data_IF_836967766027
#
_entry.id   IF_836967766027
#
_cell.length_a   1.000
_cell.length_b   1.000
_cell.length_c   1.000
_cell.angle_alpha   90.00
_cell.angle_beta   90.00
_cell.angle_gamma   90.00
#
_symmetry.space_group_name_H-M   'P 1'
#
loop_
_entity.id
_entity.type
_entity.pdbx_description
1 polymer ?
#
# COMPACT_ATOMS: atom_id res chain seq x y z
N UNK A 1 -18.53 -31.01 24.47
CA UNK A 1 -18.47 -29.50 25.51
C UNK A 1 -18.40 -28.66 23.84
N UNK A 2 -19.05 -28.74 23.10
CA UNK A 2 -19.01 -27.77 21.82
C UNK A 2 -19.22 -26.13 22.84
N UNK A 3 -18.19 -25.72 23.30
CA UNK A 3 -18.32 -24.17 23.30
C UNK A 3 -19.04 -23.44 22.09
N UNK A 4 -19.91 -22.79 21.93
CA UNK A 4 -20.51 -21.98 20.89
C UNK A 4 -19.25 -21.14 20.56
N UNK A 5 -19.29 -21.31 19.76
CA UNK A 5 -17.74 -21.00 18.91
C UNK A 5 -18.09 -19.88 17.98
N UNK A 6 -18.76 -18.55 18.79
CA UNK A 6 -19.32 -17.25 18.23
C UNK A 6 -18.89 -16.92 16.94
N UNK A 7 -19.39 -16.83 15.89
CA UNK A 7 -18.72 -16.82 14.70
C UNK A 7 -18.59 -15.15 14.94
N UNK A 8 -17.82 -14.62 14.95
CA UNK A 8 -17.25 -13.08 15.25
C UNK A 8 -17.87 -12.41 13.86
N UNK A 9 -18.37 -11.45 13.73
CA UNK A 9 -18.64 -10.80 12.23
C UNK A 9 -18.00 -9.21 12.42
N UNK A 10 -17.13 -8.61 11.69
CA UNK A 10 -16.68 -7.75 11.48
C UNK A 10 -16.77 -7.15 10.22
N UNK A 11 -16.85 -5.56 10.40
CA UNK A 11 -17.72 -4.77 9.62
C UNK A 11 -16.39 -3.77 9.31
N UNK A 12 -16.47 -2.82 8.30
CA UNK A 12 -15.79 -2.09 7.98
C UNK A 12 -15.52 -0.72 9.05
N UNK A 13 -14.16 -0.40 8.77
CA UNK A 13 -14.09 0.96 9.98
C UNK A 13 -14.88 2.01 9.66
N UNK A 14 -15.63 2.54 10.87
CA UNK A 14 -16.45 3.88 10.89
C UNK A 14 -16.25 4.76 9.79
N UNK A 15 -14.91 5.34 9.36
CA UNK A 15 -14.18 6.30 8.97
C UNK A 15 -14.64 5.60 7.50
N UNK A 16 -14.32 4.71 6.85
CA UNK A 16 -14.44 4.24 5.49
C UNK A 16 -16.15 3.86 5.09
N UNK A 17 -17.10 3.36 6.20
CA UNK A 17 -18.54 3.68 6.45
C UNK A 17 -19.25 5.37 6.08
N UNK A 18 -18.29 6.43 6.82
CA UNK A 18 -18.62 7.49 6.89
C UNK A 18 -18.21 8.69 5.75
N UNK A 19 -17.30 8.54 4.85
CA UNK A 19 -17.07 8.27 3.54
C UNK A 19 -18.29 8.79 2.40
N UNK A 20 -18.72 7.26 2.60
CA UNK A 20 -19.98 6.69 1.57
C UNK A 20 -21.80 8.18 2.17
N UNK A 21 -21.20 8.36 3.35
CA UNK A 21 -22.51 9.36 3.57
C UNK A 21 -21.77 10.91 2.92
N UNK A 22 -20.70 11.29 3.07
CA UNK A 22 -20.20 12.47 2.62
C UNK A 22 -20.70 11.89 0.89
N UNK A 23 -20.27 11.07 0.52
CA UNK A 23 -20.54 10.85 -1.07
C UNK A 23 -21.99 11.09 -1.33
N UNK A 24 -22.72 10.34 -1.23
CA UNK A 24 -23.98 10.48 -1.23
C UNK A 24 -24.86 11.70 -0.53
N UNK A 25 -24.36 12.53 -0.06
CA UNK A 25 -24.56 14.22 0.41
C UNK A 25 -23.82 14.87 -0.84
N UNK A 26 -22.69 14.63 -1.14
CA UNK A 26 -21.78 15.45 -2.14
C UNK A 26 -22.61 15.08 -3.59
N UNK A 27 -23.48 13.54 -3.78
CA UNK A 27 -24.16 13.64 -4.84
C UNK A 27 -25.60 13.99 -4.99
N UNK A 28 -26.33 14.06 -3.81
CA UNK A 28 -27.20 14.86 -3.42
C UNK A 28 -26.93 16.39 -3.83
N UNK A 29 -26.26 16.95 -3.55
CA UNK A 29 -26.23 18.52 -3.68
C UNK A 29 -25.82 18.80 -5.62
N UNK A 30 -25.17 17.85 -6.42
CA UNK A 30 -24.98 17.95 -7.39
C UNK A 30 -25.68 17.38 -8.27
N UNK A 31 -26.78 16.39 -7.99
CA UNK A 31 -28.30 16.21 -8.72
C UNK A 31 -29.56 18.01 -8.45
N UNK A 32 -29.40 17.78 -7.22
CA UNK A 32 -30.01 19.21 -6.62
C UNK A 32 -29.88 20.63 -7.64
N UNK A 33 -28.31 20.77 -8.04
CA UNK A 33 -28.23 21.68 -9.12
C UNK A 33 -28.37 21.65 -9.94
N UNK A 34 -27.90 20.32 -10.78
CA UNK A 34 -28.56 20.10 -12.03
C UNK A 34 -30.05 20.29 -12.27
N UNK A 35 -30.74 19.97 -11.52
CA UNK A 35 -32.32 19.90 -11.68
C UNK A 35 -32.62 20.96 -11.51
N UNK A 36 -31.88 22.01 -10.40
CA UNK A 36 -32.15 23.42 -10.78
C UNK A 36 -32.02 24.37 -12.07
N UNK A 37 -30.60 24.10 -12.68
CA UNK A 37 -30.27 24.47 -14.19
C UNK A 37 -30.80 24.00 -15.17
N UNK A 38 -31.53 22.67 -14.85
CA UNK A 38 -32.62 22.27 -16.01
C UNK A 38 -33.81 23.14 -15.57
N UNK A 39 -34.36 23.34 -14.72
CA UNK A 39 -35.45 24.21 -14.19
C UNK A 39 -36.03 25.92 -14.87
N UNK A 40 -34.49 26.18 -14.48
CA UNK A 40 -34.04 27.61 -15.71
C UNK A 40 -33.69 27.97 -16.56
N UNK A 41 -33.72 26.65 -17.41
CA UNK A 41 -33.87 26.42 -18.66
C UNK A 41 -32.48 26.42 -19.15
N UNK A 42 -31.66 26.17 -18.43
CA UNK A 42 -29.97 26.32 -18.52
C UNK A 42 -29.68 25.00 -19.75
N UNK A 43 -30.11 23.78 -19.21
CA UNK A 43 -30.10 22.54 -19.28
C UNK A 43 -30.48 21.86 -20.49
N UNK A 44 -29.85 20.89 -21.48
CA UNK A 44 -30.01 20.05 -22.56
C UNK A 44 -30.63 18.86 -22.02
N UNK A 45 -32.12 18.72 -21.39
CA UNK A 45 -32.32 17.72 -20.96
C UNK A 45 -32.69 16.45 -20.95
N UNK A 46 -31.68 15.61 -22.15
CA UNK A 46 -31.04 14.29 -22.44
C UNK A 46 -30.18 14.04 -22.09
N UNK A 47 -29.06 15.13 -22.13
CA UNK A 47 -27.32 14.71 -22.01
C UNK A 47 -27.39 14.81 -20.53
N UNK A 48 -28.14 15.71 -19.56
CA UNK A 48 -27.64 15.98 -18.37
C UNK A 48 -28.23 14.55 -17.56
N UNK A 49 -29.12 13.89 -18.47
CA UNK A 49 -29.67 12.50 -17.70
C UNK A 49 -28.34 11.72 -18.09
N UNK A 50 -28.07 11.38 -18.87
CA UNK A 50 -26.96 10.46 -19.24
C UNK A 50 -25.62 10.54 -17.98
N UNK A 51 -25.36 12.10 -18.10
CA UNK A 51 -24.33 12.52 -17.18
C UNK A 51 -24.45 12.48 -15.63
N UNK A 52 -26.21 12.30 -15.53
CA UNK A 52 -26.47 12.21 -13.89
C UNK A 52 -25.69 10.70 -13.41
N UNK A 53 -26.44 9.91 -14.32
CA UNK A 53 -26.35 7.96 -14.10
C UNK A 53 -24.81 7.64 -14.32
N UNK A 54 -24.11 8.67 -14.86
CA UNK A 54 -22.61 8.11 -14.83
C UNK A 54 -21.99 8.94 -13.38
N UNK A 55 -22.39 9.77 -12.92
CA UNK A 55 -22.40 10.26 -11.82
C UNK A 55 -23.09 9.57 -10.23
N UNK A 56 -23.79 9.27 -10.31
CA UNK A 56 -24.76 8.29 -9.16
C UNK A 56 -24.57 6.88 -8.97
N UNK A 57 -24.50 6.26 -10.52
CA UNK A 57 -24.29 5.24 -10.45
C UNK A 57 -23.12 4.26 -9.67
N UNK A 58 -22.07 5.16 -9.92
CA UNK A 58 -21.04 4.77 -9.13
C UNK A 58 -20.88 5.10 -7.34
N UNK A 59 -21.79 5.94 -7.03
CA UNK A 59 -21.87 6.61 -5.94
C UNK A 59 -22.77 5.42 -4.65
N UNK A 60 -23.67 5.05 -5.86
CA UNK A 60 -24.95 3.70 -5.46
C UNK A 60 -23.87 2.17 -5.41
N UNK A 61 -23.22 2.36 -6.17
CA UNK A 61 -22.21 1.05 -5.94
C UNK A 61 -21.13 1.02 -4.89
N UNK A 62 -20.43 1.89 -4.73
CA UNK A 62 -19.57 2.45 -3.79
C UNK A 62 -20.10 2.13 -2.28
N UNK A 63 -21.82 2.88 -2.38
CA UNK A 63 -22.55 2.38 -0.99
C UNK A 63 -23.01 1.09 -0.53
N UNK A 64 -23.40 0.33 -1.73
CA UNK A 64 -23.81 -0.85 -1.72
C UNK A 64 -22.56 -1.91 -1.36
N UNK A 65 -21.52 -1.41 -1.95
CA UNK A 65 -19.87 -2.23 -1.71
C UNK A 65 -19.77 -2.30 -0.17
N UNK A 66 -19.75 -0.93 0.56
CA UNK A 66 -19.52 -0.84 1.80
C UNK A 66 -20.42 -1.23 2.66
N UNK A 67 -21.50 -1.03 2.47
CA UNK A 67 -22.85 -1.70 3.29
C UNK A 67 -22.82 -3.28 3.40
N UNK A 68 -22.44 -3.45 2.48
CA UNK A 68 -22.72 -5.01 2.02
C UNK A 68 -21.36 -5.79 2.68
N UNK A 69 -19.90 -5.21 2.29
CA UNK A 69 -18.76 -6.21 3.00
C UNK A 69 -18.72 -6.30 4.28
N UNK A 70 -18.50 -7.35 4.69
CA UNK A 70 -18.37 -7.78 6.05
C UNK A 70 -17.28 -8.95 5.56
N UNK A 71 -16.59 -9.17 7.35
CA UNK A 71 -15.62 -10.08 7.51
C UNK A 71 -16.28 -11.03 8.67
N UNK A 72 -16.69 -12.62 8.21
CA UNK A 72 -16.68 -13.01 9.47
C UNK A 72 -16.06 -14.17 9.61
N UNK A 73 -15.22 -14.23 10.58
CA UNK A 73 -13.82 -15.09 11.86
C UNK A 73 -14.73 -16.16 12.50
N UNK A 74 -14.83 -17.61 11.15
CA UNK A 74 -15.14 -19.11 11.79
C UNK A 74 -13.88 -19.71 12.53
N UNK A 75 -14.44 -20.83 12.73
CA UNK A 75 -13.41 -22.09 13.12
C UNK A 75 -12.64 -22.21 12.00
N UNK A 76 -13.40 -22.67 10.96
CA UNK A 76 -12.63 -23.26 9.43
C UNK A 76 -11.49 -22.48 8.75
N UNK A 77 -12.15 -20.76 9.19
CA UNK A 77 -11.10 -20.12 8.52
C UNK A 77 -12.06 -18.30 8.38
N UNK A 78 -11.50 -17.36 8.01
CA UNK A 78 -12.37 -16.56 7.30
C UNK A 78 -13.17 -16.51 6.10
N UNK A 79 -14.78 -16.09 6.54
CA UNK A 79 -15.53 -15.81 5.09
C UNK A 79 -15.78 -13.90 5.15
N UNK A 80 -15.23 -13.96 3.77
CA UNK A 80 -15.71 -12.55 3.34
C UNK A 80 -16.84 -12.33 2.25
N UNK A 81 -17.73 -11.27 2.68
CA UNK A 81 -18.49 -11.22 1.59
C UNK A 81 -17.93 -9.93 0.90
N UNK A 82 -18.04 -10.10 -0.54
CA UNK A 82 -17.77 -9.52 -1.46
C UNK A 82 -19.01 -9.02 -2.37
N UNK A 83 -19.71 -7.79 -2.13
CA UNK A 83 -21.18 -7.51 -3.08
C UNK A 83 -21.95 -8.87 -2.06
N UNK A 84 -22.40 -9.07 -2.78
CA UNK A 84 -23.50 -9.97 -2.58
C UNK A 84 -23.32 -11.62 -2.05
N UNK A 85 -21.73 -12.00 -2.67
CA UNK A 85 -21.54 -13.05 -2.82
C UNK A 85 -20.44 -13.25 -1.25
N UNK A 86 -20.40 -14.70 -1.12
CA UNK A 86 -19.29 -14.77 0.39
C UNK A 86 -18.48 -16.15 -0.30
N UNK A 87 -16.71 -15.69 0.06
CA UNK A 87 -15.78 -16.34 -0.35
C UNK A 87 -15.31 -16.63 1.04
N UNK A 88 -14.91 -17.63 0.93
CA UNK A 88 -14.16 -18.88 1.88
C UNK A 88 -13.13 -18.92 2.02
N UNK A 89 -12.29 -18.30 3.25
CA UNK A 89 -10.53 -18.36 3.35
C UNK A 89 -10.18 -19.78 4.25
N UNK A 90 -10.34 -20.69 4.30
CA UNK A 90 -9.98 -21.97 5.47
C UNK A 90 -8.43 -21.64 5.65
N UNK A 91 -8.36 -22.05 6.76
CA UNK A 91 -6.98 -21.33 7.84
C UNK A 91 -6.10 -22.44 7.33
N UNK A 92 -5.72 -23.59 6.31
CA UNK A 92 -5.23 -24.42 5.82
C UNK A 92 -4.07 -23.54 5.19
N UNK A 93 -5.22 -22.59 4.17
CA UNK A 93 -4.36 -21.97 2.98
C UNK A 93 -3.47 -20.88 3.95
N UNK A 94 -3.76 -20.36 5.10
CA UNK A 94 -2.27 -19.61 5.94
C UNK A 94 -1.37 -20.56 6.16
N UNK A 95 -1.99 -21.73 7.09
CA UNK A 95 -0.86 -22.46 7.30
C UNK A 95 0.38 -23.07 6.47
N UNK A 96 -0.30 -23.26 4.68
CA UNK A 96 0.47 -23.73 3.76
C UNK A 96 1.56 -23.07 3.49
N UNK A 97 1.52 -21.82 3.74
CA UNK A 97 2.76 -20.85 3.21
C UNK A 97 2.38 -20.48 1.74
N UNK A 98 1.29 -20.77 1.03
CA UNK A 98 0.80 -20.84 -0.43
C UNK A 98 0.42 -19.21 -0.84
N UNK A 99 0.03 -18.23 0.28
CA UNK A 99 -0.09 -16.97 0.11
C UNK A 99 0.53 -16.26 0.41
N UNK A 100 0.55 -15.12 -0.73
CA UNK A 100 1.31 -14.51 -0.99
C UNK A 100 0.82 -12.93 -0.35
N UNK A 101 1.76 -12.22 0.42
CA UNK A 101 1.73 -11.44 1.33
C UNK A 101 2.17 -9.94 1.05
N UNK A 102 1.71 -9.35 0.24
CA UNK A 102 2.03 -7.96 -0.17
C UNK A 102 2.12 -6.65 0.85
N UNK A 103 1.09 -7.32 1.77
CA UNK A 103 1.53 -5.74 2.72
C UNK A 103 0.98 -6.41 4.33
N UNK A 104 1.02 -5.96 5.37
CA UNK A 104 0.54 -6.61 6.31
C UNK A 104 -1.18 -6.65 6.32
N UNK A 105 -1.60 -6.54 5.92
CA UNK A 105 -3.18 -6.63 6.06
C UNK A 105 -3.73 -7.07 4.64
N UNK A 106 -2.85 -7.68 3.83
CA UNK A 106 -3.27 -8.14 2.89
C UNK A 106 -2.79 -9.65 2.24
N UNK A 107 -3.48 -10.28 1.69
CA UNK A 107 -3.38 -11.67 1.45
C UNK A 107 -3.61 -11.92 0.03
N UNK A 108 -3.14 -12.74 -0.38
CA UNK A 108 -3.39 -13.06 -2.71
C UNK A 108 -3.13 -14.28 -2.34
N UNK A 109 -4.15 -15.20 -2.63
CA UNK A 109 -4.13 -16.74 -3.41
C UNK A 109 -4.16 -16.45 -5.10
N UNK A 110 -2.79 -17.07 -5.75
CA UNK A 110 -2.54 -16.44 -7.07
C UNK A 110 -3.46 -17.82 -7.38
N UNK A 111 -4.12 -18.87 -6.98
CA UNK A 111 -4.82 -20.14 -7.83
C UNK A 111 -6.67 -19.60 -7.29
N UNK A 112 -6.69 -18.78 -6.88
CA UNK A 112 -8.19 -18.53 -7.06
C UNK A 112 -8.20 -17.21 -8.12
N UNK A 113 -9.50 -17.35 -8.77
CA UNK A 113 -10.11 -16.17 -9.74
C UNK A 113 -9.88 -14.66 -9.54
N UNK A 114 -9.45 -14.10 -10.30
CA UNK A 114 -9.27 -12.33 -10.04
C UNK A 114 -9.71 -11.72 -9.36
N UNK A 115 -11.16 -12.27 -9.11
CA UNK A 115 -12.30 -11.32 -8.48
C UNK A 115 -12.18 -11.75 -6.68
N UNK A 116 -11.64 -12.50 -6.41
CA UNK A 116 -11.21 -13.35 -5.45
C UNK A 116 -9.62 -13.58 -4.73
N UNK A 117 -9.35 -13.24 -5.59
CA UNK A 117 -7.72 -13.40 -4.93
C UNK A 117 -7.18 -12.80 -3.95
N UNK A 118 -7.48 -11.74 -3.62
CA UNK A 118 -7.02 -10.98 -2.44
C UNK A 118 -7.96 -11.25 -1.44
N UNK A 119 -7.59 -11.33 -0.15
CA UNK A 119 -8.11 -10.44 0.85
C UNK A 119 -7.53 -9.80 2.14
N UNK A 120 -7.98 -8.07 1.67
CA UNK A 120 -7.56 -7.16 2.01
C UNK A 120 -8.64 -6.76 3.47
N UNK A 121 -7.59 -6.92 4.55
CA UNK A 121 -7.99 -6.51 6.24
C UNK A 121 -7.87 -4.96 6.03
N UNK A 122 -7.08 -4.16 5.24
CA UNK A 122 -6.90 -2.12 5.91
C UNK A 122 -8.19 -1.82 6.00
N UNK A 123 -9.37 -2.03 5.61
CA UNK A 123 -10.42 -1.31 5.97
C UNK A 123 -10.99 -1.93 7.81
N UNK A 124 -10.97 -2.97 8.10
CA UNK A 124 -11.30 -3.10 9.45
C UNK A 124 -10.73 -2.12 9.99
N UNK A 125 -10.99 -1.89 11.48
CA UNK A 125 -10.75 -1.23 12.61
C UNK A 125 -9.32 -1.46 13.22
N UNK A 126 -8.25 -1.16 13.40
CA UNK A 126 -7.55 -1.17 13.88
C UNK A 126 -7.45 -1.61 14.87
N UNK A 127 -8.03 -1.87 15.89
CA UNK A 127 -8.42 -2.60 17.01
C UNK A 127 -8.86 -4.10 16.62
N UNK A 128 -9.50 -4.45 15.60
CA UNK A 128 -10.35 -5.63 15.22
C UNK A 128 -8.59 -6.25 14.37
N UNK A 129 -8.13 -5.52 13.46
CA UNK A 129 -7.41 -5.89 12.48
C UNK A 129 -6.35 -6.73 12.91
N UNK A 130 -5.56 -5.86 14.11
CA UNK A 130 -4.10 -6.09 14.75
C UNK A 130 -4.37 -7.33 15.19
N UNK A 131 -5.60 -7.76 16.33
CA UNK A 131 -5.75 -9.71 16.55
C UNK A 131 -6.44 -10.66 15.70
N UNK A 132 -6.65 -10.02 14.65
CA UNK A 132 -6.36 -11.21 13.43
C UNK A 132 -5.98 -11.06 12.67
N UNK A 133 -4.86 -10.09 12.18
CA UNK A 133 -3.61 -10.18 11.49
C UNK A 133 -2.63 -11.20 12.77
N UNK A 134 -2.49 -11.00 14.11
CA UNK A 134 -1.60 -11.66 15.13
C UNK A 134 -1.86 -12.82 14.94
N UNK A 135 -3.19 -13.38 14.67
CA UNK A 135 -3.83 -14.85 14.76
C UNK A 135 -3.57 -15.71 13.36
N UNK A 136 -3.72 -14.48 12.26
CA UNK A 136 -3.22 -15.30 10.81
C UNK A 136 -1.60 -15.76 11.15
N UNK A 137 -0.94 -14.81 11.69
CA UNK A 137 0.27 -14.71 11.64
C UNK A 137 0.78 -16.11 12.75
N UNK A 138 0.27 -16.26 13.79
CA UNK A 138 0.74 -17.43 14.15
C UNK A 138 0.34 -18.66 13.70
N UNK A 139 -0.90 -18.85 12.51
CA UNK A 139 -1.10 -20.39 12.39
C UNK A 139 -0.01 -20.28 10.89
N UNK A 140 0.75 -18.95 10.60
CA UNK A 140 1.48 -18.96 9.07
C UNK A 140 2.36 -19.79 8.86
N UNK A 141 2.41 -21.01 8.69
CA UNK A 141 3.73 -21.91 8.84
C UNK A 141 4.88 -21.71 7.55
N UNK A 142 5.71 -21.41 8.01
CA UNK A 142 6.79 -20.72 6.51
C UNK A 142 7.08 -22.20 6.41
N UNK A 143 6.67 -22.79 5.18
CA UNK A 143 7.12 -23.77 4.39
C UNK A 143 8.58 -23.89 3.74
N UNK A 144 9.18 -24.93 3.90
CA UNK A 144 10.80 -25.21 4.01
C UNK A 144 10.59 -24.84 2.27
N UNK A 145 11.17 -23.44 2.25
CA UNK A 145 11.33 -23.27 1.00
C UNK A 145 12.58 -23.85 0.34
N UNK A 146 12.48 -24.75 -0.92
CA UNK A 146 13.24 -25.15 -1.54
C UNK A 146 15.07 -24.40 -1.84
N UNK A 147 16.02 -24.40 -1.86
CA UNK A 147 17.07 -24.43 -2.06
C UNK A 147 17.22 -23.94 -3.14
N UNK A 148 16.90 -23.12 -3.93
CA UNK A 148 16.65 -22.43 -5.55
C UNK A 148 18.49 -22.50 -5.72
N UNK A 149 18.83 -23.12 -7.06
CA UNK A 149 20.27 -22.57 -7.80
C UNK A 149 20.69 -21.12 -8.00
N UNK A 150 19.62 -20.53 -8.70
CA UNK A 150 19.77 -19.37 -8.68
C UNK A 150 18.37 -18.32 -8.64
N UNK A 151 18.17 -17.19 -8.77
CA UNK A 151 17.05 -16.38 -8.50
C UNK A 151 16.91 -15.03 -9.85
N UNK A 152 16.42 -14.95 -10.16
CA UNK A 152 15.65 -13.89 -10.94
C UNK A 152 14.37 -12.62 -10.97
N UNK A 153 15.55 -11.81 -10.60
CA UNK A 153 14.19 -9.92 -10.90
C UNK A 153 14.41 -9.74 -11.88
N UNK A 154 12.87 -8.85 -12.04
CA UNK A 154 12.80 -8.80 -13.35
C UNK A 154 11.94 -7.26 -12.84
N UNK A 155 13.01 -6.23 -13.02
CA UNK A 155 12.48 -5.00 -12.79
C UNK A 155 11.87 -4.09 -13.96
N UNK A 156 10.65 -3.67 -14.30
CA UNK A 156 10.01 -2.95 -15.44
C UNK A 156 10.62 -3.02 -16.53
N UNK A 157 9.78 -4.09 -17.31
CA UNK A 157 10.02 -4.04 -18.79
C UNK A 157 11.55 -4.35 -19.18
N UNK A 158 12.66 -4.61 -18.96
CA UNK A 158 13.88 -4.86 -19.41
C UNK A 158 14.70 -5.16 -18.34
N UNK A 159 14.91 -5.13 -16.91
CA UNK A 159 15.84 -5.29 -16.16
C UNK A 159 15.83 -6.61 -15.57
N UNK A 160 16.70 -7.45 -15.68
CA UNK A 160 16.84 -8.86 -14.93
C UNK A 160 18.31 -8.84 -14.31
N UNK A 161 17.76 -9.05 -13.44
CA UNK A 161 19.30 -9.18 -12.28
C UNK A 161 18.97 -10.78 -12.13
N UNK A 162 20.38 -11.71 -12.10
CA UNK A 162 20.41 -12.70 -11.70
C UNK A 162 20.97 -13.11 -10.29
N UNK A 163 20.73 -13.87 -9.42
CA UNK A 163 21.66 -14.56 -8.47
C UNK A 163 22.19 -15.27 -8.59
N UNK A 164 23.50 -16.04 -8.18
CA UNK A 164 23.74 -17.31 -7.97
C UNK A 164 25.21 -17.32 -6.92
N UNK A 165 25.70 -18.46 -7.33
CA UNK A 165 27.41 -19.20 -7.14
C UNK A 165 28.15 -18.02 -6.86
N UNK A 166 28.38 -17.02 -8.57
CA UNK A 166 29.40 -16.88 -8.96
C UNK A 166 29.14 -15.23 -8.25
N UNK A 167 27.72 -14.54 -8.23
CA UNK A 167 27.58 -13.26 -7.59
C UNK A 167 26.31 -12.75 -8.12
N UNK A 168 26.15 -11.30 -8.74
CA UNK A 168 24.88 -10.74 -9.27
C UNK A 168 25.04 -10.19 -10.76
N UNK A 169 24.68 -11.11 -11.36
CA UNK A 169 24.82 -10.17 -13.00
C UNK A 169 23.47 -9.68 -13.25
N UNK A 170 24.08 -8.20 -13.23
CA UNK A 170 22.70 -7.35 -13.47
C UNK A 170 23.12 -7.03 -15.28
N UNK A 171 21.95 -7.46 -15.86
CA UNK A 171 21.74 -6.56 -17.07
C UNK A 171 20.95 -5.91 -17.13
N UNK A 172 21.23 -4.41 -17.93
CA UNK A 172 21.01 -3.30 -18.37
C UNK A 172 20.75 -3.29 -19.74
N UNK A 173 19.19 -2.77 -20.51
CA UNK A 173 19.00 -3.45 -21.60
C UNK A 173 19.77 -3.09 -23.18
N UNK A 174 20.63 -2.11 -22.56
CA UNK A 174 21.99 -1.25 -23.53
C UNK A 174 22.58 -1.84 -23.13
N UNK A 175 23.60 -2.13 -21.94
CA UNK A 175 24.75 -2.44 -21.34
C UNK A 175 25.54 -3.76 -21.12
N UNK A 176 26.39 -4.37 -21.40
CA UNK A 176 26.76 -5.53 -21.40
C UNK A 176 26.40 -5.72 -19.71
N UNK A 177 26.65 -7.26 -19.68
CA UNK A 177 25.98 -7.66 -18.54
C UNK A 177 27.14 -7.52 -17.26
N UNK A 178 26.85 -7.18 -16.45
CA UNK A 178 27.85 -6.99 -15.23
C UNK A 178 27.67 -7.84 -13.82
N UNK A 179 28.67 -8.84 -14.16
CA UNK A 179 28.84 -9.56 -12.86
C UNK A 179 29.40 -8.51 -11.87
N UNK A 180 29.00 -8.71 -10.61
CA UNK A 180 29.26 -8.46 -9.27
C UNK A 180 29.48 -9.57 -8.28
N UNK A 181 30.74 -9.53 -7.94
CA UNK A 181 31.05 -10.83 -7.26
C UNK A 181 30.75 -10.61 -5.91
N UNK A 182 30.22 -11.89 -4.91
CA UNK A 182 29.69 -11.49 -3.74
C UNK A 182 30.63 -10.47 -2.49
N UNK A 183 32.27 -10.64 -2.92
CA UNK A 183 32.83 -9.77 -2.24
C UNK A 183 32.85 -8.36 -1.87
N UNK A 184 32.00 -7.91 -3.61
CA UNK A 184 31.83 -6.26 -3.52
C UNK A 184 30.59 -5.67 -2.69
N UNK A 185 30.01 -6.60 -2.32
CA UNK A 185 28.85 -6.19 -1.08
C UNK A 185 29.14 -5.37 -0.14
N UNK A 186 28.94 -4.58 0.72
CA UNK A 186 29.42 -3.99 1.60
C UNK A 186 28.42 -4.12 2.92
N UNK A 187 26.94 -3.95 2.32
CA UNK A 187 25.40 -4.00 3.16
C UNK A 187 24.35 -4.10 2.88
N UNK A 188 23.68 -5.22 3.27
CA UNK A 188 22.46 -5.46 3.24
C UNK A 188 21.26 -4.80 3.96
N UNK A 189 20.99 -3.51 3.19
CA UNK A 189 19.43 -3.14 3.95
C UNK A 189 18.60 -4.12 4.05
N UNK A 190 17.87 -4.60 4.89
CA UNK A 190 16.72 -5.51 4.34
C UNK A 190 15.21 -4.86 5.66
N UNK A 191 14.60 -3.97 4.70
CA UNK A 191 13.31 -3.08 5.18
C UNK A 191 12.15 -4.46 5.23
N UNK A 192 11.47 -4.91 6.47
CA UNK A 192 10.84 -5.74 6.95
C UNK A 192 9.69 -4.90 7.37
N UNK A 193 8.35 -5.41 6.82
CA UNK A 193 6.97 -4.88 8.04
C UNK A 193 6.98 -5.35 9.34
N UNK A 194 7.56 -6.12 9.99
CA UNK A 194 8.00 -6.43 10.87
C UNK A 194 9.23 -7.82 11.25
N UNK A 195 10.42 -7.70 12.51
CA UNK A 195 11.41 -8.21 12.30
C UNK A 195 11.04 -9.98 12.37
N UNK A 196 10.10 -10.61 12.66
CA UNK A 196 9.43 -11.75 13.13
C UNK A 196 9.39 -12.67 11.66
N UNK A 197 8.80 -11.11 10.53
CA UNK A 197 8.36 -11.88 8.97
C UNK A 197 9.98 -12.14 8.29
N UNK A 198 9.81 -13.51 7.49
CA UNK A 198 11.11 -13.71 6.99
C UNK A 198 11.38 -13.52 5.40
N UNK A 199 10.00 -12.59 4.82
CA UNK A 199 10.07 -11.37 3.96
C UNK A 199 10.23 -10.33 4.07
N UNK A 200 10.70 -9.67 2.75
CA UNK A 200 10.69 -7.69 2.97
C UNK A 200 10.43 -7.11 2.20
N UNK A 201 9.84 -5.82 2.52
CA UNK A 201 9.42 -4.55 1.78
C UNK A 201 10.18 -4.66 0.51
N UNK A 202 11.61 -3.89 0.75
CA UNK A 202 12.23 -3.30 0.47
C UNK A 202 13.93 -4.17 0.77
N UNK A 203 14.93 -4.76 -0.27
CA UNK A 203 15.90 -5.01 -0.06
C UNK A 203 16.99 -3.98 -1.10
N UNK A 204 17.84 -2.75 -0.15
CA UNK A 204 19.09 -2.73 -0.71
C UNK A 204 20.17 -3.39 -0.46
N UNK A 205 21.28 -3.07 -1.94
CA UNK A 205 22.28 -3.92 -1.52
C UNK A 205 23.32 -2.67 -1.82
N UNK A 206 24.32 -2.66 -1.15
CA UNK A 206 25.11 -1.53 -1.19
C UNK A 206 26.61 -2.03 -1.66
N UNK A 207 27.25 -1.59 -3.04
CA UNK A 207 28.67 -2.09 -3.05
C UNK A 207 29.70 -1.37 -3.11
N UNK A 208 30.75 -1.66 -2.96
CA UNK A 208 32.46 -0.79 -2.97
C UNK A 208 32.84 -0.43 -4.22
N UNK A 209 32.27 -0.99 -5.19
CA UNK A 209 32.58 -0.10 -6.45
C UNK A 209 31.73 0.70 -7.08
N UNK A 210 30.34 0.72 -6.31
CA UNK A 210 29.29 1.24 -6.45
C UNK A 210 29.16 2.23 -5.82
N UNK A 211 28.48 4.01 -6.01
CA UNK A 211 27.81 4.86 -5.55
C UNK A 211 26.20 4.31 -5.31
N UNK A 212 25.86 3.89 -6.79
CA UNK A 212 24.14 3.45 -5.96
C UNK A 212 24.00 2.37 -5.58
N UNK A 213 23.09 1.81 -4.55
CA UNK A 213 22.94 0.51 -4.00
C UNK A 213 21.73 0.21 -5.36
N UNK A 214 21.69 -1.46 -5.39
CA UNK A 214 20.80 -1.85 -5.75
C UNK A 214 19.52 -2.09 -4.85
N UNK A 215 18.29 -1.72 -5.45
CA UNK A 215 17.09 -1.60 -4.83
C UNK A 215 15.76 -2.61 -5.12
N UNK A 216 15.61 -3.64 -4.44
CA UNK A 216 14.64 -4.40 -4.88
C UNK A 216 13.32 -4.78 -3.94
N UNK A 217 12.24 -4.42 -4.75
CA UNK A 217 10.91 -4.36 -3.80
C UNK A 217 10.58 -5.69 -3.84
N UNK A 218 9.59 -5.85 -2.60
CA UNK A 218 8.42 -7.64 -2.39
C UNK A 218 8.01 -7.79 -3.55
N UNK A 219 7.08 -6.83 -4.62
CA UNK A 219 6.67 -7.30 -5.96
C UNK A 219 7.38 -7.56 -6.95
N UNK A 220 8.58 -7.40 -6.68
CA UNK A 220 9.56 -7.47 -8.02
C UNK A 220 10.24 -9.17 -8.03
N UNK A 221 9.69 -10.22 -6.72
CA UNK A 221 10.64 -10.82 -6.47
C UNK A 221 9.53 -11.93 -7.12
N UNK A 222 9.49 -13.01 -7.44
CA UNK A 222 8.23 -14.49 -7.49
C UNK A 222 8.27 -14.77 -6.39
N UNK A 223 9.49 -14.84 -5.59
CA UNK A 223 9.72 -15.91 -4.26
C UNK A 223 10.35 -14.79 -3.46
N UNK A 224 9.99 -14.19 -2.57
CA UNK A 224 11.17 -13.04 -1.92
C UNK A 224 11.32 -13.44 -0.90
N UNK A 225 10.83 -14.91 0.03
CA UNK A 225 11.60 -15.46 0.80
C UNK A 225 12.71 -16.47 0.84
N UNK A 226 12.84 -17.19 -0.81
CA UNK A 226 13.75 -17.65 -1.55
C UNK A 226 14.69 -16.32 -1.81
N UNK A 227 14.65 -15.65 -2.17
CA UNK A 227 15.61 -14.26 -2.10
C UNK A 227 16.21 -14.39 -1.14
N UNK A 228 15.87 -13.51 0.12
CA UNK A 228 16.47 -13.54 1.28
C UNK A 228 17.37 -14.79 1.47
N UNK A 229 16.63 -15.79 1.79
CA UNK A 229 17.47 -16.91 2.24
C UNK A 229 19.19 -17.13 0.89
N UNK A 230 18.56 -17.09 -0.12
CA UNK A 230 19.60 -16.86 -1.37
C UNK A 230 21.01 -15.92 -0.51
N UNK A 231 20.47 -15.01 -0.71
CA UNK A 231 21.39 -13.82 0.05
C UNK A 231 22.04 -14.23 1.47
N UNK A 232 21.47 -14.75 2.01
CA UNK A 232 22.22 -15.08 3.28
C UNK A 232 22.78 -16.41 3.42
N UNK A 233 22.86 -17.27 1.95
CA UNK A 233 23.42 -18.15 2.19
C UNK A 233 25.43 -17.65 1.74
N UNK A 234 24.98 -16.54 0.61
CA UNK A 234 26.36 -15.72 0.45
C UNK A 234 26.94 -14.92 0.69
N UNK A 235 26.11 -14.21 1.83
CA UNK A 235 26.71 -13.04 2.28
C UNK A 235 26.62 -13.08 3.60
N UNK A 236 27.52 -12.75 4.65
CA UNK A 236 27.92 -12.44 5.56
C UNK A 236 26.81 -12.34 6.74
N UNK A 237 26.37 -12.24 7.87
CA UNK A 237 25.20 -12.03 8.92
C UNK A 237 25.77 -10.46 9.23
N UNK A 238 27.28 -10.30 9.44
CA UNK A 238 27.76 -8.74 9.71
C UNK A 238 28.03 -7.74 8.55
N UNK A 239 27.10 -8.01 7.61
CA UNK A 239 27.09 -7.39 6.41
C UNK A 239 25.28 -7.15 6.76
N UNK A 240 24.70 -7.30 7.46
CA UNK A 240 23.13 -7.48 7.16
C UNK A 240 22.24 -6.23 8.15
N UNK A 241 21.74 -5.67 7.93
CA UNK A 241 20.58 -4.33 8.24
C UNK A 241 19.30 -5.01 8.30
N UNK A 242 18.64 -5.20 9.00
CA UNK A 242 17.22 -5.74 8.87
C UNK A 242 16.61 -4.54 9.81
N UNK A 243 15.85 -4.06 8.85
CA UNK A 243 15.20 -2.43 9.48
C UNK A 243 13.36 -3.64 9.85
N UNK A 244 13.05 -3.18 10.93
CA UNK A 244 11.53 -3.71 11.11
C UNK A 244 10.90 -2.11 10.81
N UNK A 245 9.19 -1.95 10.36
CA UNK A 245 8.49 -1.00 10.05
C UNK A 245 7.53 -0.87 11.67
N UNK A 246 7.51 -2.17 12.36
CA UNK A 246 6.02 -1.81 13.39
C UNK A 246 6.54 -2.03 14.26
N UNK A 247 7.04 -3.27 14.86
CA UNK A 247 7.57 -3.56 16.25
C UNK A 247 9.07 -3.42 17.04
N UNK A 248 9.52 -2.79 18.25
CA UNK A 248 10.20 -3.05 18.57
C UNK A 248 11.54 -2.18 17.85
N UNK A 249 11.89 -1.33 17.59
CA UNK A 249 12.69 -0.10 17.31
C UNK A 249 14.10 -0.21 18.63
N UNK A 250 14.98 -0.46 17.96
CA UNK A 250 15.89 -0.30 19.07
C UNK A 250 16.51 1.61 18.71
N UNK A 251 17.22 1.82 19.84
CA UNK A 251 17.22 3.28 19.82
C UNK A 251 18.07 4.01 18.78
N UNK A 252 18.91 2.71 18.07
CA UNK A 252 19.57 3.75 17.05
C UNK A 252 18.63 3.17 15.68
N UNK A 253 18.13 2.73 15.66
CA UNK A 253 16.82 2.67 14.27
C UNK A 253 15.80 3.33 14.80
N UNK A 254 15.42 3.93 15.92
CA UNK A 254 14.55 4.98 15.97
C UNK A 254 14.87 6.42 15.64
N UNK A 255 16.47 6.68 15.96
CA UNK A 255 17.39 7.99 15.47
C UNK A 255 17.47 7.82 13.84
N UNK A 256 17.88 7.03 13.85
CA UNK A 256 17.82 6.35 12.01
C UNK A 256 16.74 7.08 11.43
N UNK A 257 15.12 6.59 11.93
CA UNK A 257 13.84 6.77 11.15
C UNK A 257 13.57 7.70 11.29
N UNK A 258 13.37 8.93 12.76
CA UNK A 258 13.81 10.14 12.78
C UNK A 258 14.51 11.11 11.55
N UNK A 259 15.80 10.79 11.62
CA UNK A 259 16.40 11.44 10.71
C UNK A 259 15.94 11.74 9.23
N UNK A 260 15.31 10.12 9.25
CA UNK A 260 15.12 10.29 7.93
C UNK A 260 13.59 10.84 7.73
N UNK A 261 12.76 10.78 8.44
CA UNK A 261 11.91 11.34 8.21
C UNK A 261 12.01 12.94 8.34
N UNK A 262 12.63 13.12 9.20
CA UNK A 262 12.62 14.61 8.87
C UNK A 262 13.78 15.28 7.75
N UNK A 263 14.53 14.60 7.26
CA UNK A 263 14.42 14.56 5.77
C UNK A 263 13.61 14.65 4.62
N UNK A 264 13.04 13.70 4.47
CA UNK A 264 11.61 13.42 3.72
C UNK A 264 10.89 14.42 3.96
N UNK A 265 10.12 14.99 5.13
CA UNK A 265 10.01 16.09 5.63
C UNK A 265 9.96 17.34 4.50
N UNK A 266 11.21 17.51 4.95
CA UNK A 266 12.03 19.01 4.43
C UNK A 266 11.94 18.84 2.94
N UNK A 267 12.19 17.60 2.31
CA UNK A 267 12.07 17.67 0.69
C UNK A 267 10.69 17.28 -0.04
N UNK A 268 9.77 17.00 0.94
CA UNK A 268 8.68 17.29 0.48
C UNK A 268 7.71 18.80 0.72
N UNK A 269 8.55 19.27 1.73
CA UNK A 269 7.92 20.92 2.12
C UNK A 269 9.03 21.77 0.92
N UNK A 270 9.94 21.53 0.55
CA UNK A 270 10.48 22.05 -0.85
C UNK A 270 10.01 21.65 -2.16
N UNK A 271 9.58 20.47 -2.27
CA UNK A 271 8.65 20.41 -3.39
C UNK A 271 7.16 20.64 -4.09
N UNK A 272 6.89 21.17 -2.39
CA UNK A 272 5.25 21.99 -2.07
C UNK A 272 5.36 22.63 -3.43
N UNK A 273 6.06 23.60 -4.23
CA UNK A 273 5.69 24.54 -5.36
C UNK A 273 5.43 23.62 -6.51
N UNK A 274 5.99 22.96 -6.89
CA UNK A 274 5.85 21.38 -7.80
C UNK A 274 4.17 21.41 -8.00
N UNK A 275 3.29 21.00 -6.88
CA UNK A 275 2.36 20.15 -6.73
C UNK A 275 1.12 21.72 -6.30
N UNK A 276 1.47 22.83 -6.54
CA UNK A 276 1.20 24.02 -6.84
C UNK A 276 1.04 24.67 -8.66
N UNK A 277 2.20 24.15 -8.89
CA UNK A 277 2.45 24.59 -10.26
C UNK A 277 1.36 23.50 -11.27
N UNK A 278 0.66 22.58 -10.62
CA UNK A 278 -0.60 21.85 -11.54
C UNK A 278 -1.60 22.30 -11.28
N UNK A 279 -2.16 22.84 -10.61
CA UNK A 279 -3.03 23.90 -9.97
C UNK A 279 -3.74 24.91 -10.90
N UNK A 280 -2.34 25.07 -12.14
CA UNK A 280 -2.60 26.49 -12.79
C UNK A 280 -2.79 25.99 -14.31
N UNK A 281 -2.56 24.61 -14.62
CA UNK A 281 -3.17 23.87 -16.01
C UNK A 281 -4.38 24.05 -16.40
N UNK A 282 -5.56 23.87 -15.44
CA UNK A 282 -6.69 23.95 -16.04
C UNK A 282 -7.17 25.81 -16.22
N UNK A 283 -6.47 26.38 -15.80
CA UNK A 283 -6.86 27.85 -15.72
C UNK A 283 -5.75 28.24 -17.23
N UNK A 284 -5.11 27.54 -17.54
CA UNK A 284 -4.37 27.18 -19.15
C UNK A 284 -4.81 26.62 -20.50
N UNK A 285 -5.89 25.90 -19.90
CA UNK A 285 -7.05 25.99 -21.46
C UNK A 285 -7.76 26.78 -21.27
N UNK A 286 -7.03 27.52 -22.87
CA UNK A 286 -7.08 28.50 -23.65
C UNK A 286 -8.69 28.97 -23.21
N UNK A 287 -9.42 29.66 -22.22
CA UNK A 287 -10.58 30.52 -23.28
C UNK A 287 -10.45 30.52 -24.52
N UNK A 288 -11.11 29.56 -25.39
CA UNK A 288 -11.72 29.34 -27.02
C UNK A 288 -12.89 30.13 -26.56
N UNK A 289 -13.34 31.14 -27.81
CA UNK A 289 -14.30 32.37 -27.44
C UNK A 289 -15.82 31.42 -27.50
N UNK A 290 -16.84 31.45 -26.30
CA UNK A 290 -17.99 31.45 -26.81
C UNK A 290 -18.89 29.55 -26.51
N UNK A 291 -18.17 28.97 -25.20
CA UNK A 291 -18.78 27.81 -24.76
C UNK A 291 -19.92 27.87 -25.76
N UNK A 292 -20.99 28.70 -25.66
CA UNK A 292 -22.45 28.42 -26.45
C UNK A 292 -22.87 28.14 -28.13
N UNK A 293 -21.08 27.71 -28.56
CA UNK A 293 -20.98 26.87 -29.65
C UNK A 293 -20.49 25.73 -29.34
N UNK A 294 -20.43 24.76 -28.09
CA UNK A 294 -20.24 23.42 -28.33
C UNK A 294 -20.79 22.47 -28.43
N UNK A 295 -19.95 21.50 -29.34
CA UNK A 295 -20.97 19.82 -29.83
C UNK A 295 -20.74 19.20 -28.54
N UNK A 296 -21.68 18.16 -29.07
CA UNK A 296 -21.74 17.53 -28.23
C UNK A 296 -20.57 16.96 -27.37
N UNK A 297 -19.59 16.39 -28.32
CA UNK A 297 -18.12 15.67 -28.15
C UNK A 297 -17.80 16.57 -27.37
N UNK A 298 -17.41 17.78 -27.75
CA UNK A 298 -16.37 18.61 -27.07
C UNK A 298 -17.00 18.71 -25.48
N UNK A 299 -18.56 19.08 -24.89
CA UNK A 299 -18.77 19.03 -24.29
C UNK A 299 -18.41 17.68 -23.03
N UNK A 300 -18.65 16.27 -23.62
CA UNK A 300 -18.30 15.07 -23.24
C UNK A 300 -16.89 15.19 -22.72
N UNK A 301 -15.80 15.52 -23.36
CA UNK A 301 -14.52 15.25 -23.68
C UNK A 301 -14.25 16.13 -22.40
N UNK A 302 -14.67 17.52 -22.10
CA UNK A 302 -14.19 18.38 -21.29
C UNK A 302 -14.94 17.83 -20.04
N UNK A 303 -16.23 17.30 -19.91
CA UNK A 303 -17.23 16.58 -18.62
C UNK A 303 -15.74 15.52 -18.84
N UNK A 304 -15.27 14.43 -19.31
CA UNK A 304 -14.70 13.72 -18.80
C UNK A 304 -12.64 13.91 -18.12
N UNK A 305 -13.17 15.05 -18.65
CA UNK A 305 -11.49 15.31 -18.44
C UNK A 305 -11.46 16.22 -16.79
N UNK A 306 -13.14 16.32 -16.94
CA UNK A 306 -13.17 17.52 -15.81
C UNK A 306 -13.08 16.54 -14.41
N UNK A 307 -14.34 14.83 -14.71
CA UNK A 307 -13.82 13.87 -13.73
C UNK A 307 -12.89 13.55 -13.35
N UNK A 308 -11.85 13.43 -14.70
CA UNK A 308 -10.76 12.86 -13.96
C UNK A 308 -10.03 13.93 -13.30
N UNK A 309 -9.73 15.27 -13.86
CA UNK A 309 -9.23 15.94 -13.04
C UNK A 309 -9.91 16.05 -11.77
N UNK A 310 -11.10 16.32 -11.51
CA UNK A 310 -11.29 16.17 -10.30
C UNK A 310 -11.15 15.24 -9.44
N UNK A 311 -11.14 14.04 -9.71
CA UNK A 311 -10.98 12.73 -9.30
C UNK A 311 -9.99 12.77 -8.45
N UNK A 312 -9.00 12.50 -9.59
CA UNK A 312 -7.34 12.79 -9.47
C UNK A 312 -6.75 13.83 -8.56
N UNK A 313 -7.49 14.89 -8.48
CA UNK A 313 -7.49 16.51 -7.54
C UNK A 313 -7.92 15.84 -6.32
N UNK A 314 -8.98 15.06 -5.53
CA UNK A 314 -9.42 14.58 -4.59
C UNK A 314 -8.71 14.08 -3.88
N UNK A 315 -8.20 12.65 -5.17
CA UNK A 315 -7.27 11.60 -4.78
C UNK A 315 -5.79 12.11 -4.21
N UNK A 316 -5.45 13.02 -4.82
CA UNK A 316 -4.33 13.77 -4.26
C UNK A 316 -3.98 14.41 -3.55
N UNK A 317 -4.91 15.31 -2.66
CA UNK A 317 -5.61 15.74 -1.74
C UNK A 317 -5.95 15.25 -0.63
N UNK A 318 -7.08 14.05 -0.67
CA UNK A 318 -6.78 13.38 0.05
C UNK A 318 -5.41 12.76 0.06
N UNK A 319 -4.80 12.17 -0.46
CA UNK A 319 -2.84 11.41 -0.32
C UNK A 319 -2.13 12.70 0.37
N UNK A 320 -2.79 13.91 0.40
CA UNK A 320 -1.46 14.41 0.86
C UNK A 320 -1.86 15.24 2.62
N UNK A 321 -3.35 14.61 2.69
CA UNK A 321 -3.77 15.40 4.06
C UNK A 321 -3.63 13.93 5.03
N UNK A 322 -3.72 12.82 4.20
CA UNK A 322 -3.44 11.14 4.85
C UNK A 322 -1.44 11.42 4.99
N UNK A 323 -0.86 11.77 3.96
CA UNK A 323 0.73 12.25 4.35
C UNK A 323 0.55 12.67 5.45
N UNK A 324 0.17 14.11 5.46
CA UNK A 324 0.52 14.80 6.39
C UNK A 324 -0.13 14.79 7.88
N UNK A 325 -0.87 14.05 8.01
CA UNK A 325 -1.55 13.26 8.93
C UNK A 325 -0.63 12.07 9.47
N UNK A 326 -0.03 10.91 8.87
CA UNK A 326 0.68 10.37 9.28
C UNK A 326 2.03 10.62 9.12
N UNK A 327 2.60 11.68 8.89
CA UNK A 327 3.96 12.14 9.65
C UNK A 327 4.15 12.64 10.88
N UNK A 328 3.12 13.84 10.64
CA UNK A 328 2.55 14.17 11.78
C UNK A 328 2.74 12.92 13.31
N UNK A 329 1.82 11.93 13.31
CA UNK A 329 1.29 10.91 13.70
C UNK A 329 2.50 10.48 14.19
N UNK A 330 3.22 10.13 12.66
CA UNK A 330 4.13 8.94 12.50
C UNK A 330 5.75 9.37 14.07
N UNK A 331 5.80 10.80 13.55
CA UNK A 331 6.93 11.23 14.08
C UNK A 331 6.24 11.53 15.79
N UNK A 332 5.55 11.89 16.32
CA UNK A 332 5.32 11.76 17.77
C UNK A 332 5.25 10.66 18.29
N UNK A 333 4.85 9.39 17.45
CA UNK A 333 4.94 8.19 18.11
C UNK A 333 6.65 7.55 18.34
N UNK A 334 7.01 8.18 17.13
CA UNK A 334 8.77 8.11 17.04
C UNK A 334 9.75 8.18 18.40
N UNK A 335 9.44 9.81 18.39
CA UNK A 335 9.69 10.41 20.04
C UNK A 335 9.43 9.94 20.90
N UNK A 336 8.04 9.39 21.77
CA UNK A 336 7.44 8.88 22.61
C UNK A 336 8.17 7.91 22.81
N UNK A 337 8.62 6.90 21.69
CA UNK A 337 9.37 5.86 22.19
C UNK A 337 10.67 5.99 22.09
N UNK A 338 11.63 6.88 21.71
CA UNK A 338 12.30 7.48 21.58
C UNK A 338 12.77 7.56 23.27
N UNK A 339 11.87 8.71 23.97
CA UNK A 339 11.57 8.55 25.26
C UNK A 339 11.87 7.84 26.19
N UNK A 340 10.88 6.69 25.88
CA UNK A 340 10.61 5.16 26.68
C UNK A 340 11.91 4.51 26.58
N UNK A 341 12.51 4.27 24.91
CA UNK A 341 13.96 3.76 25.35
C UNK A 341 14.88 4.14 26.11
N UNK A 342 15.27 5.51 25.87
CA UNK A 342 16.12 6.33 27.06
C UNK A 342 16.11 6.00 28.02
N UNK A 343 14.87 6.30 28.54
CA UNK A 343 14.22 5.65 30.29
C UNK A 343 14.79 4.36 30.55
N UNK A 344 14.81 3.19 29.49
CA UNK A 344 14.73 1.78 29.99
C UNK A 344 16.23 2.03 29.91
N UNK A 345 16.87 2.57 29.24
CA UNK A 345 18.14 2.17 29.40
C UNK A 345 19.13 3.13 30.25
N UNK A 346 18.64 3.99 30.82
CA UNK A 346 18.87 4.73 31.87
C UNK A 346 18.94 3.49 33.50
N UNK A 347 17.54 3.38 33.02
CA UNK A 347 17.68 2.25 34.63
C UNK A 347 18.19 0.79 35.02
N UNK A 348 18.35 0.40 33.43
CA UNK A 348 19.35 -0.27 33.24
C UNK A 348 20.79 -0.52 33.87
N UNK A 349 21.62 1.11 33.64
CA UNK A 349 22.73 1.34 33.65
C UNK A 349 22.59 1.77 35.04
N UNK A 350 21.40 2.23 36.16
CA UNK A 350 21.43 2.42 37.54
C UNK A 350 21.30 1.15 38.09
N UNK A 351 21.12 0.04 37.68
CA UNK A 351 21.11 -1.17 38.26
C UNK A 351 22.14 -1.94 37.84
N UNK A 352 23.35 -1.46 37.33
CA UNK A 352 24.40 -2.31 36.93
C UNK A 352 25.80 -1.79 37.60
N UNK A 353 25.21 -0.92 38.55
CA UNK A 353 26.58 0.08 39.32
C UNK A 353 26.07 -0.16 40.65
#
# INVERSE_FOLDING_TARGET
MHEDLQTIELRPAAEWRRVVYYADFGAGITIGIIAWLNLVGVGQKWKDFVGLIFFVLPIICLNILVQTSRIQIEIGGIRRRRWLQWDFWPWDLFASGTLKRPSNSDFLDPSRPLGFRRLNLEFLAEEERIPLIKRIDSLWQISEVPKAEFIEIYEANALRTRFDEQGILHRRWIQKPLLIPWSEITQIECQRFDHSRRDFVRIRIAFKSRLNPLAFRYDSCSNPEQFVQLLKSYVPVAKWFIIGIEEQKSLAEVDYLLNKIKKDEKDCRSNRHIAWSFLGIPILIRWEQNPIRWNIDRWLLIFGFSVIITGCFVQAFFWALRLAGNFKNRIAKLESRRAELLAENSTALGESL
#
